data_IF_773811387136
#
_entry.id   IF_773811387136
#
_cell.length_a   1.000
_cell.length_b   1.000
_cell.length_c   1.000
_cell.angle_alpha   90.00
_cell.angle_beta   90.00
_cell.angle_gamma   90.00
#
_symmetry.space_group_name_H-M   'P 1'
#
loop_
_entity.id
_entity.type
_entity.pdbx_description
1 polymer ?
#
# COMPACT_ATOMS: atom_id res chain seq x y z
N UNK A 1 9.88 13.24 -5.76
CA UNK A 1 10.58 13.02 -4.42
C UNK A 1 9.21 11.53 -4.14
N UNK A 2 9.83 10.53 -3.50
CA UNK A 2 9.10 9.35 -2.78
C UNK A 2 8.02 10.22 -2.25
N UNK A 3 7.79 10.72 -1.16
CA UNK A 3 6.50 11.02 -0.67
C UNK A 3 5.30 11.38 -1.65
N UNK A 4 5.69 12.69 -3.16
CA UNK A 4 4.65 12.69 -3.80
C UNK A 4 4.30 11.29 -5.10
N UNK A 5 5.53 10.64 -5.14
CA UNK A 5 5.05 9.47 -5.89
C UNK A 5 3.89 8.35 -5.14
N UNK A 6 3.93 8.64 -3.87
CA UNK A 6 3.06 7.41 -3.09
C UNK A 6 2.01 8.23 -2.63
N UNK A 7 2.00 9.32 -2.87
CA UNK A 7 0.13 10.17 -2.85
C UNK A 7 -0.33 9.68 -4.09
N UNK A 8 0.41 9.83 -5.19
CA UNK A 8 -0.62 10.01 -6.63
C UNK A 8 -0.13 8.87 -7.05
N UNK A 9 -0.02 7.36 -5.82
CA UNK A 9 -0.10 5.72 -6.61
C UNK A 9 -1.75 5.67 -6.12
N UNK A 10 -1.76 4.15 -7.19
CA UNK A 10 -3.29 3.69 -6.77
C UNK A 10 -3.55 3.21 -5.45
N UNK A 11 -2.97 2.89 -5.00
CA UNK A 11 -3.37 2.11 -3.30
C UNK A 11 -3.75 3.44 -2.78
N UNK A 12 -3.01 4.43 -2.36
CA UNK A 12 -3.60 5.97 -2.08
C UNK A 12 -4.74 6.28 -2.78
N UNK A 13 -5.16 6.69 -3.91
CA UNK A 13 -6.41 6.97 -4.62
C UNK A 13 -7.51 5.81 -4.25
N UNK A 14 -7.30 4.65 -4.48
CA UNK A 14 -8.19 3.78 -3.96
C UNK A 14 -9.17 3.79 -2.45
N UNK A 15 -7.98 4.02 -1.71
CA UNK A 15 -8.48 4.68 -0.22
C UNK A 15 -9.10 5.43 -0.17
N UNK A 16 -8.90 6.79 -1.21
CA UNK A 16 -9.76 8.00 -0.72
C UNK A 16 -10.96 8.07 -1.64
N UNK A 17 -11.00 6.98 -2.74
CA UNK A 17 -12.21 6.79 -3.95
C UNK A 17 -13.08 6.23 -2.64
N UNK A 18 -12.78 4.88 -1.67
CA UNK A 18 -13.21 4.23 -1.08
C UNK A 18 -13.72 5.21 0.16
N UNK A 19 -13.46 6.12 0.53
CA UNK A 19 -13.90 6.92 1.52
C UNK A 19 -14.66 7.62 1.07
N UNK A 20 -14.95 8.47 -0.21
CA UNK A 20 -16.12 9.06 -0.90
C UNK A 20 -17.16 7.76 -1.48
N UNK A 21 -17.07 6.36 -0.65
CA UNK A 21 -17.78 5.34 -1.67
C UNK A 21 -18.14 5.37 -3.14
N UNK A 22 -17.00 5.78 -3.47
CA UNK A 22 -17.14 6.56 -5.21
C UNK A 22 -17.95 4.97 -6.01
N UNK A 23 -17.45 3.81 -5.53
CA UNK A 23 -17.74 2.79 -6.76
C UNK A 23 -19.33 2.79 -6.54
N UNK A 24 -19.95 2.72 -5.96
CA UNK A 24 -21.38 3.10 -5.87
C UNK A 24 -22.14 4.13 -6.87
N UNK A 25 -21.75 4.78 -7.10
CA UNK A 25 -21.46 6.06 -8.08
C UNK A 25 -21.18 5.56 -9.29
N UNK A 26 -20.69 4.97 -9.71
CA UNK A 26 -19.87 4.29 -10.55
C UNK A 26 -20.95 3.45 -11.56
N UNK A 27 -21.22 4.32 -12.88
CA UNK A 27 -21.88 4.10 -14.02
C UNK A 27 -21.08 2.72 -15.04
N UNK A 28 -21.09 1.43 -14.86
CA UNK A 28 -20.26 0.17 -15.32
C UNK A 28 -20.81 -0.42 -16.57
N UNK A 29 -20.50 -1.12 -17.05
CA UNK A 29 -20.71 -1.80 -18.32
C UNK A 29 -20.78 -3.00 -17.72
N UNK A 30 -22.21 -4.01 -18.48
CA UNK A 30 -22.44 -5.20 -17.56
C UNK A 30 -21.45 -6.28 -17.79
N UNK A 31 -20.67 -6.00 -18.31
CA UNK A 31 -19.05 -7.26 -18.10
C UNK A 31 -18.13 -6.45 -16.91
N UNK A 32 -18.03 -5.25 -16.65
CA UNK A 32 -17.45 -4.95 -15.48
C UNK A 32 -18.38 -5.02 -13.78
N UNK A 33 -19.65 -4.83 -14.13
CA UNK A 33 -20.60 -5.54 -12.87
C UNK A 33 -20.23 -6.91 -12.69
N UNK A 34 -20.52 -7.46 -13.69
CA UNK A 34 -20.35 -9.18 -13.37
C UNK A 34 -19.29 -9.45 -12.98
N UNK A 35 -17.59 -8.82 -13.21
CA UNK A 35 -16.54 -8.65 -12.57
C UNK A 35 -16.20 -7.66 -11.09
N UNK A 36 -17.09 -7.76 -10.61
CA UNK A 36 -16.87 -6.66 -9.41
C UNK A 36 -15.87 -5.16 -9.46
N UNK A 37 -16.08 -4.84 -10.85
CA UNK A 37 -15.44 -3.64 -11.38
C UNK A 37 -15.73 -2.49 -10.24
N UNK A 38 -16.74 -2.53 -10.05
CA UNK A 38 -16.96 -1.61 -8.33
C UNK A 38 -16.01 -1.15 -7.45
N UNK A 39 -15.20 -2.38 -7.36
CA UNK A 39 -14.14 -2.75 -5.90
C UNK A 39 -13.10 -3.13 -7.33
N UNK A 40 -12.72 -2.90 -8.22
CA UNK A 40 -11.86 -2.56 -8.55
C UNK A 40 -10.44 -1.89 -8.56
N UNK A 41 -9.31 -1.84 -7.85
CA UNK A 41 -8.19 -0.86 -7.44
C UNK A 41 -8.13 0.22 -8.78
N UNK A 42 -7.54 -0.18 -10.03
CA UNK A 42 -7.83 0.54 -10.90
C UNK A 42 -8.69 1.44 -11.26
N UNK A 43 -10.12 0.97 -11.51
CA UNK A 43 -11.31 1.39 -11.87
C UNK A 43 -11.03 2.54 -10.96
N UNK A 44 -11.05 2.39 -9.26
CA UNK A 44 -12.09 3.63 -8.65
C UNK A 44 -10.55 4.45 -8.54
N UNK A 45 -9.43 4.28 -8.91
CA UNK A 45 -8.38 5.19 -8.92
C UNK A 45 -8.00 6.00 -9.90
N UNK A 46 -8.85 5.47 -11.28
CA UNK A 46 -8.86 6.33 -12.52
C UNK A 46 -10.21 7.09 -12.50
N UNK A 47 -10.93 6.62 -11.73
CA UNK A 47 -12.82 7.70 -11.82
C UNK A 47 -12.29 8.48 -10.54
N UNK A 48 -11.12 8.34 -9.25
CA UNK A 48 -11.22 9.51 -8.80
C UNK A 48 -10.04 10.68 -9.61
N UNK A 49 -8.85 10.36 -10.27
CA UNK A 49 -8.46 11.33 -11.00
C UNK A 49 -9.27 12.18 -12.14
N UNK A 50 -10.05 11.18 -12.76
CA UNK A 50 -11.24 11.95 -13.25
C UNK A 50 -12.23 12.67 -12.63
N UNK A 51 -12.81 12.62 -11.86
CA UNK A 51 -13.21 13.64 -10.73
C UNK A 51 -12.20 14.68 -10.40
N UNK A 52 -11.13 14.66 -9.86
CA UNK A 52 -10.13 16.18 -9.98
C UNK A 52 -9.77 16.47 -11.31
N UNK A 53 -9.88 15.94 -12.46
CA UNK A 53 -9.55 16.25 -13.83
C UNK A 53 -11.20 16.89 -14.37
N UNK A 54 -12.45 16.56 -13.56
CA UNK A 54 -13.48 17.61 -14.30
C UNK A 54 -14.01 18.72 -13.08
N UNK A 55 -13.71 18.50 -12.19
CA UNK A 55 -13.57 19.98 -11.42
C UNK A 55 -12.50 20.76 -12.14
N UNK A 56 -11.34 20.59 -12.08
CA UNK A 56 -10.38 21.15 -13.04
C UNK A 56 -10.88 22.12 -14.18
N UNK A 57 -11.61 21.52 -14.92
CA UNK A 57 -12.16 21.49 -16.39
C UNK A 57 -13.62 22.79 -15.88
N UNK A 58 -14.29 22.63 -15.09
CA UNK A 58 -14.74 23.31 -14.50
C UNK A 58 -14.63 24.61 -13.93
N UNK A 59 -14.00 24.61 -13.03
CA UNK A 59 -14.38 25.37 -12.07
C UNK A 59 -12.54 25.65 -11.63
N UNK A 60 -11.71 25.34 -12.46
CA UNK A 60 -10.23 25.96 -13.05
C UNK A 60 -9.58 25.31 -11.59
N UNK A 61 -8.27 25.69 -11.45
CA UNK A 61 -7.15 25.36 -10.29
C UNK A 61 -7.76 25.13 -9.01
N UNK A 62 -8.31 26.76 -8.54
CA UNK A 62 -8.31 26.78 -7.00
C UNK A 62 -9.18 26.21 -6.75
N UNK A 63 -10.12 25.39 -7.47
CA UNK A 63 -11.23 24.58 -7.09
C UNK A 63 -10.88 23.07 -6.72
N UNK A 64 -10.43 22.91 -7.72
CA UNK A 64 -9.65 21.29 -8.02
C UNK A 64 -8.93 20.90 -6.55
N UNK A 65 -7.90 22.29 -6.23
CA UNK A 65 -6.58 22.33 -5.63
C UNK A 65 -7.18 22.42 -3.94
N UNK A 66 -8.61 22.94 -4.06
CA UNK A 66 -9.64 22.70 -2.98
C UNK A 66 -9.76 21.26 -2.56
N UNK A 67 -10.54 20.85 -3.14
CA UNK A 67 -11.04 19.38 -3.51
C UNK A 67 -10.00 18.32 -2.82
N UNK A 68 -8.49 18.72 -3.26
CA UNK A 68 -7.90 17.94 -3.42
C UNK A 68 -7.26 17.62 -1.83
N UNK A 69 -6.89 19.28 -1.16
CA UNK A 69 -6.64 19.60 0.22
C UNK A 69 -7.83 18.91 0.56
N UNK A 70 -8.91 18.87 0.73
CA UNK A 70 -10.48 18.37 1.30
C UNK A 70 -10.33 16.72 1.58
N UNK A 71 -9.88 16.21 0.47
CA UNK A 71 -9.30 14.55 0.63
C UNK A 71 -7.92 14.07 1.48
N UNK A 72 -7.12 14.92 1.06
CA UNK A 72 -5.49 14.66 1.45
C UNK A 72 -5.23 14.74 3.25
N UNK A 73 -6.13 15.96 3.21
CA UNK A 73 -5.56 16.52 4.51
C UNK A 73 -6.03 15.45 5.85
N UNK A 74 -7.31 15.48 5.85
CA UNK A 74 -7.25 13.90 7.08
C UNK A 74 -6.20 12.82 6.63
N UNK A 75 -5.95 12.07 5.18
CA UNK A 75 -5.42 10.94 5.18
C UNK A 75 -3.75 11.26 5.55
N UNK A 76 -2.97 12.67 5.18
CA UNK A 76 -2.16 12.83 5.69
C UNK A 76 -1.74 12.62 7.20
N UNK A 77 -3.06 13.39 7.62
CA UNK A 77 -3.13 13.25 9.76
C UNK A 77 -3.08 11.67 10.28
N UNK A 78 -3.28 11.06 8.92
CA UNK A 78 -4.05 9.70 9.93
C UNK A 78 -2.67 8.87 9.22
N UNK A 79 -1.86 9.22 8.44
CA UNK A 79 -0.51 8.32 8.48
C UNK A 79 0.97 8.74 8.84
N UNK A 80 2.26 7.90 9.39
CA UNK A 80 2.85 8.37 9.67
C UNK A 80 3.84 8.68 8.34
N UNK A 81 4.29 9.96 8.02
CA UNK A 81 5.15 10.44 6.91
C UNK A 81 6.37 9.76 6.96
N UNK A 82 7.27 9.74 8.10
CA UNK A 82 8.06 9.08 8.43
C UNK A 82 8.50 7.79 7.46
N UNK A 83 7.33 6.75 7.99
CA UNK A 83 6.96 5.52 7.13
C UNK A 83 6.66 5.07 5.73
N UNK A 84 6.14 6.46 5.52
CA UNK A 84 5.37 6.98 3.84
C UNK A 84 6.35 6.63 2.89
N UNK A 85 5.86 5.52 1.82
CA UNK A 85 7.15 5.07 0.66
C UNK A 85 8.18 4.60 1.04
N UNK A 86 8.52 3.79 2.36
CA UNK A 86 9.12 3.06 2.99
C UNK A 86 8.59 1.27 2.96
N UNK A 87 8.97 0.84 2.08
CA UNK A 87 8.34 -0.39 2.10
C UNK A 87 9.46 -1.27 3.70
N UNK A 88 8.22 -1.98 3.94
CA UNK A 88 8.68 -2.83 5.14
C UNK A 88 10.55 -3.30 5.78
N UNK A 89 10.95 -4.03 4.66
CA UNK A 89 12.18 -4.34 4.60
C UNK A 89 12.86 -3.07 4.65
N UNK A 90 12.73 -1.76 4.25
CA UNK A 90 13.43 -1.04 4.43
C UNK A 90 13.77 0.10 5.57
N UNK A 91 11.96 0.20 6.30
CA UNK A 91 11.93 0.25 7.42
C UNK A 91 12.70 -0.40 8.55
N UNK A 92 12.63 -1.69 8.41
CA UNK A 92 13.03 -3.23 8.95
C UNK A 92 14.79 -2.64 9.09
N UNK A 93 15.48 -2.58 8.09
CA UNK A 93 17.30 -2.31 7.65
C UNK A 93 16.94 -1.18 8.57
N UNK A 94 16.83 0.32 8.00
CA UNK A 94 17.04 1.15 8.93
C UNK A 94 17.01 1.40 10.26
N UNK A 95 15.74 0.74 10.54
CA UNK A 95 15.63 0.32 12.40
C UNK A 95 16.94 -0.43 13.11
N UNK A 96 17.13 -1.27 12.41
CA UNK A 96 18.14 -2.40 12.98
C UNK A 96 20.00 -1.29 13.04
N UNK A 97 19.76 -1.15 11.50
CA UNK A 97 20.94 -0.21 11.33
C UNK A 97 21.23 0.95 12.38
N UNK A 98 20.32 1.71 12.81
CA UNK A 98 20.01 2.84 13.78
C UNK A 98 20.19 2.21 15.08
N UNK A 99 20.28 0.78 15.03
CA UNK A 99 20.72 0.31 17.12
C UNK A 99 21.94 -0.48 16.66
N UNK A 100 22.81 -0.35 15.42
CA UNK A 100 23.48 -1.17 14.83
C UNK A 100 23.62 -3.14 14.98
N UNK A 101 22.55 -3.35 15.11
CA UNK A 101 22.10 -4.74 14.91
C UNK A 101 21.88 -5.18 13.47
N UNK A 102 22.55 -6.20 13.17
CA UNK A 102 23.01 -7.11 11.97
C UNK A 102 21.52 -7.20 11.32
N UNK A 103 21.52 -6.96 9.79
CA UNK A 103 20.66 -7.36 8.99
C UNK A 103 20.02 -8.53 9.29
N UNK A 104 18.52 -8.53 8.83
CA UNK A 104 17.67 -10.12 9.01
C UNK A 104 17.76 -10.71 7.36
N UNK A 105 17.56 -11.91 7.78
CA UNK A 105 17.96 -12.87 6.87
C UNK A 105 16.40 -13.36 6.54
N UNK A 106 15.99 -13.58 4.79
CA UNK A 106 15.08 -14.15 4.45
C UNK A 106 14.88 -15.44 3.60
N UNK A 107 14.00 -16.45 4.13
CA UNK A 107 14.32 -17.42 3.76
C UNK A 107 12.96 -17.99 3.19
N UNK A 108 12.63 -18.47 1.95
CA UNK A 108 11.51 -18.92 1.11
C UNK A 108 11.36 -20.21 1.99
N UNK A 109 10.30 -20.56 3.25
CA UNK A 109 9.95 -22.41 3.26
C UNK A 109 9.42 -22.63 2.64
N UNK A 110 8.47 -22.25 1.64
CA UNK A 110 7.37 -23.30 0.79
C UNK A 110 7.19 -22.28 -0.82
N UNK A 111 6.58 -22.33 -1.39
CA UNK A 111 5.72 -22.35 -2.59
C UNK A 111 5.21 -22.87 -3.16
N UNK A 112 3.89 -23.10 -2.63
CA UNK A 112 2.08 -23.33 -2.98
C UNK A 112 1.68 -22.84 -4.30
N UNK A 113 0.91 -23.87 -4.68
CA UNK A 113 -0.08 -23.23 -6.17
C UNK A 113 0.51 -23.94 -7.76
N UNK A 114 -0.32 -23.45 -8.39
CA UNK A 114 -0.30 -23.37 -9.73
C UNK A 114 0.89 -22.35 -10.41
N UNK A 115 1.83 -22.34 -11.07
CA UNK A 115 2.27 -21.37 -11.74
C UNK A 115 1.71 -20.17 -11.98
N UNK A 116 0.79 -19.91 -12.20
CA UNK A 116 -0.22 -18.99 -11.80
C UNK A 116 -1.30 -18.36 -10.65
N UNK A 117 -0.84 -19.37 -9.77
CA UNK A 117 -1.71 -18.91 -8.88
C UNK A 117 -0.40 -19.03 -7.25
N UNK A 118 0.83 -18.85 -7.89
CA UNK A 118 1.75 -19.33 -6.54
C UNK A 118 1.70 -18.54 -5.30
N UNK A 119 1.81 -19.10 -4.18
CA UNK A 119 1.67 -18.49 -3.37
C UNK A 119 3.13 -18.79 -2.01
N UNK A 120 3.93 -17.67 -1.90
CA UNK A 120 5.12 -17.59 -1.48
C UNK A 120 4.99 -17.59 0.06
N UNK A 121 5.48 -18.73 1.00
CA UNK A 121 5.89 -18.03 2.31
C UNK A 121 7.13 -18.28 2.76
N UNK A 122 7.70 -17.24 3.09
CA UNK A 122 9.24 -16.50 3.50
C UNK A 122 8.91 -16.10 5.28
N UNK A 123 10.59 -16.89 5.67
CA UNK A 123 10.80 -16.31 7.12
C UNK A 123 11.80 -15.04 7.18
N UNK A 124 11.36 -14.38 7.67
CA UNK A 124 12.22 -13.30 8.11
C UNK A 124 12.94 -13.50 9.45
N UNK A 125 14.07 -13.86 9.97
CA UNK A 125 14.96 -13.76 11.18
C UNK A 125 15.97 -12.89 11.33
N UNK A 126 15.91 -12.56 12.53
CA UNK A 126 16.59 -11.93 13.22
C UNK A 126 17.33 -12.21 14.35
N UNK A 127 18.33 -13.16 14.19
CA UNK A 127 19.43 -14.12 15.54
C UNK A 127 19.62 -12.86 16.17
N UNK A 128 19.84 -12.08 16.57
CA UNK A 128 20.41 -11.17 17.41
C UNK A 128 19.40 -10.79 18.71
N UNK A 129 18.14 -10.87 17.84
CA UNK A 129 16.85 -10.64 18.86
C UNK A 129 16.26 -11.68 18.80
N UNK A 130 16.45 -12.78 18.54
CA UNK A 130 15.80 -13.78 18.51
C UNK A 130 14.10 -13.62 17.84
N UNK A 131 14.21 -13.00 17.02
CA UNK A 131 12.65 -12.41 16.82
C UNK A 131 13.15 -13.80 14.48
N UNK A 132 11.93 -14.25 14.63
CA UNK A 132 11.58 -14.56 13.42
C UNK A 132 9.79 -14.66 13.70
N UNK A 133 9.89 -14.21 11.93
CA UNK A 133 8.18 -13.79 11.31
C UNK A 133 8.00 -14.08 10.61
N UNK A 134 7.06 -14.67 10.15
CA UNK A 134 6.42 -15.29 8.90
C UNK A 134 5.44 -14.13 7.56
N UNK A 135 5.70 -14.67 6.97
CA UNK A 135 4.99 -13.31 4.91
C UNK A 135 4.26 -14.68 4.31
N UNK A 136 3.33 -13.76 4.16
CA UNK A 136 2.84 -14.55 2.90
C UNK A 136 2.04 -13.69 1.87
N UNK A 137 2.40 -14.54 0.84
CA UNK A 137 1.97 -13.62 -1.01
C UNK A 137 1.86 -14.26 -2.00
N UNK A 138 1.38 -13.53 -2.92
CA UNK A 138 1.38 -13.72 -5.03
C UNK A 138 2.82 -14.02 -5.09
N UNK A 139 3.96 -13.02 -4.68
CA UNK A 139 4.79 -13.01 -4.89
C UNK A 139 6.30 -13.23 -3.96
N UNK A 140 7.05 -13.54 -4.54
CA UNK A 140 8.70 -13.84 -2.81
C UNK A 140 8.93 -12.15 -2.63
N UNK A 141 8.64 -11.38 -3.41
CA UNK A 141 9.02 -9.79 -2.61
C UNK A 141 7.36 -9.59 -2.00
N UNK A 142 6.04 -9.20 -2.08
CA UNK A 142 5.23 -9.73 -1.38
C UNK A 142 5.43 -10.33 0.12
N UNK A 143 5.92 -11.22 -0.24
CA UNK A 143 6.25 -12.50 1.23
C UNK A 143 7.17 -11.57 2.17
N UNK A 144 8.09 -11.33 1.69
CA UNK A 144 9.26 -11.08 2.38
C UNK A 144 9.09 -9.57 2.89
N UNK A 145 8.31 -8.64 2.02
CA UNK A 145 7.68 -7.61 2.60
C UNK A 145 6.58 -8.21 4.36
N UNK A 146 5.76 -8.52 4.17
CA UNK A 146 4.46 -9.08 4.97
C UNK A 146 5.64 -9.48 6.22
N UNK A 147 6.51 -10.18 6.32
CA UNK A 147 7.51 -10.83 6.90
C UNK A 147 8.29 -9.83 7.60
N UNK A 148 8.71 -8.69 6.83
CA UNK A 148 9.48 -7.77 7.40
C UNK A 148 8.47 -6.61 7.94
N UNK A 149 7.35 -6.93 7.58
CA UNK A 149 7.04 -5.78 8.21
C UNK A 149 5.72 -6.31 9.98
N UNK A 150 5.82 -7.99 9.72
CA UNK A 150 5.40 -8.16 11.15
C UNK A 150 6.63 -7.97 12.63
N UNK A 151 7.83 -8.32 11.62
CA UNK A 151 8.91 -7.95 12.41
C UNK A 151 9.30 -6.59 12.76
N UNK A 152 8.83 -5.64 11.90
CA UNK A 152 9.08 -4.16 12.74
C UNK A 152 7.57 -3.99 13.54
N UNK A 153 6.61 -4.51 13.44
CA UNK A 153 5.84 -4.55 14.54
C UNK A 153 6.11 -4.86 15.44
N UNK A 154 6.68 -6.08 15.78
CA UNK A 154 7.47 -6.59 16.83
C UNK A 154 8.79 -5.54 17.86
N UNK A 155 9.54 -5.07 17.38
CA UNK A 155 9.90 -4.29 17.75
C UNK A 155 9.66 -2.72 18.27
N UNK A 156 8.22 -2.32 17.57
CA UNK A 156 7.71 -1.36 18.16
C UNK A 156 6.93 -1.24 19.23
N UNK A 157 6.68 -2.54 20.18
CA UNK A 157 6.23 -3.07 21.18
C UNK A 157 6.99 -3.27 22.62
N UNK A 158 7.95 -3.26 22.39
CA UNK A 158 9.23 -3.08 23.39
C UNK A 158 9.34 -1.48 24.21
#
# INVERSE_FOLDING_TARGET
SRLRSNLVKEETLVILAQQLDLGRCLKLGEGELKSAGFRRPSILADALEAIFGAVFMDAGFAAAEQVVLQLYVPYLASIDLKTLGKDAKTLLQEFLQSKYIALPTYTVLATEGLAHEQVFQVECAIPSLKIITRGRGASRRHAEQQAAFAAYQSLGKK
#
